data_IF_623468337273
#
_entry.id   IF_623468337273
#
_cell.length_a   1.000
_cell.length_b   1.000
_cell.length_c   1.000
_cell.angle_alpha   90.00
_cell.angle_beta   90.00
_cell.angle_gamma   90.00
#
_symmetry.space_group_name_H-M   'P 1'
#
loop_
_entity.id
_entity.type
_entity.pdbx_description
1 polymer ?
#
# COMPACT_ATOMS: atom_id res chain seq x y z
N UNK A 1 -17.79 4.36 -1.86
CA UNK A 1 -16.14 4.45 -1.77
C UNK A 1 -15.86 2.97 -1.35
N UNK A 2 -14.85 2.51 -2.10
CA UNK A 2 -14.21 1.46 -1.82
C UNK A 2 -13.71 0.59 -0.28
N UNK A 3 -14.27 -0.75 0.17
CA UNK A 3 -13.78 -1.02 1.35
C UNK A 3 -11.90 -1.26 1.38
N UNK A 4 -11.56 -1.07 2.45
CA UNK A 4 -10.31 -1.65 2.74
C UNK A 4 -10.11 -3.27 3.15
N UNK A 5 -8.94 -3.91 2.99
CA UNK A 5 -8.56 -5.14 3.27
C UNK A 5 -7.28 -5.40 3.26
N UNK A 6 -6.48 -5.54 4.76
CA UNK A 6 -5.20 -5.95 4.80
C UNK A 6 -5.64 -7.26 4.79
N UNK A 7 -3.90 -7.91 4.22
CA UNK A 7 -3.50 -9.17 4.28
C UNK A 7 -2.74 -9.05 5.62
N UNK A 8 -2.34 -10.47 6.36
CA UNK A 8 -1.75 -10.34 7.34
C UNK A 8 -0.61 -9.82 7.47
N UNK A 9 0.06 -10.06 6.98
CA UNK A 9 1.44 -9.22 6.90
C UNK A 9 1.14 -7.78 6.77
N UNK A 10 0.18 -7.18 5.78
CA UNK A 10 0.23 -5.92 5.57
C UNK A 10 -0.14 -5.26 6.94
N UNK A 11 -1.13 -5.76 8.01
CA UNK A 11 -1.57 -5.20 8.80
C UNK A 11 -0.47 -5.26 9.80
N UNK A 12 0.11 -6.59 9.94
CA UNK A 12 1.82 -6.23 10.71
C UNK A 12 2.68 -5.58 10.76
N UNK A 13 2.47 -5.06 9.33
CA UNK A 13 3.51 -4.03 8.67
C UNK A 13 3.13 -2.58 9.50
N UNK A 14 2.03 -2.22 9.43
CA UNK A 14 0.66 -0.99 9.62
C UNK A 14 1.48 -1.11 11.38
N UNK A 15 1.25 -2.41 12.21
CA UNK A 15 1.40 -2.05 13.80
C UNK A 15 2.24 -1.87 13.79
N UNK A 16 3.52 -2.28 12.84
CA UNK A 16 4.97 -1.73 13.13
C UNK A 16 5.15 -0.62 13.34
N UNK A 17 5.03 0.16 12.06
CA UNK A 17 4.44 1.83 12.12
C UNK A 17 4.30 2.63 13.13
N UNK A 18 3.27 2.22 13.43
CA UNK A 18 2.18 2.63 14.62
C UNK A 18 3.27 2.74 15.68
N UNK A 19 4.10 1.81 15.95
CA UNK A 19 5.05 1.76 17.75
C UNK A 19 6.18 2.36 17.01
N UNK A 20 6.61 2.21 15.65
CA UNK A 20 8.37 2.52 15.62
C UNK A 20 8.08 3.79 14.83
N UNK A 21 7.44 4.35 13.90
CA UNK A 21 7.54 5.54 13.31
C UNK A 21 6.12 5.96 12.72
N UNK A 22 5.30 6.80 14.11
CA UNK A 22 3.82 7.22 13.74
C UNK A 22 3.84 7.79 12.38
N UNK A 23 4.27 8.77 11.85
CA UNK A 23 4.66 9.48 10.95
C UNK A 23 4.76 8.21 9.35
N UNK A 24 5.06 6.75 9.40
CA UNK A 24 5.09 6.32 8.25
C UNK A 24 3.54 5.89 8.43
N UNK A 25 3.01 5.40 9.79
CA UNK A 25 1.66 4.96 9.16
C UNK A 25 0.98 5.83 9.44
N UNK A 26 0.58 7.50 9.66
CA UNK A 26 -0.24 8.25 8.94
C UNK A 26 0.11 8.53 7.57
N UNK A 27 1.04 8.61 6.75
CA UNK A 27 1.63 8.24 5.31
C UNK A 27 0.85 7.25 5.12
N UNK A 28 0.79 5.91 5.57
CA UNK A 28 0.02 4.92 4.83
C UNK A 28 -1.65 5.37 5.11
N UNK A 29 -2.20 5.57 5.89
CA UNK A 29 -3.58 5.68 6.10
C UNK A 29 -3.77 7.08 4.82
N UNK A 30 -3.25 7.57 4.43
CA UNK A 30 -2.91 8.77 3.72
C UNK A 30 -3.13 8.42 2.15
N UNK A 31 -2.22 7.64 1.76
CA UNK A 31 -1.92 6.46 0.55
C UNK A 31 -3.44 5.80 0.32
N UNK A 32 -4.05 5.32 1.60
CA UNK A 32 -5.09 4.38 1.14
C UNK A 32 -6.48 5.37 1.12
N UNK A 33 -6.65 6.03 1.79
CA UNK A 33 -7.52 6.84 1.34
C UNK A 33 -7.67 7.29 -0.45
N UNK A 34 -6.64 7.83 -0.83
CA UNK A 34 -6.15 8.11 -2.07
C UNK A 34 -6.87 6.98 -2.71
N UNK A 35 -6.09 5.96 -2.61
CA UNK A 35 -6.02 4.63 -3.56
C UNK A 35 -7.99 4.59 -3.46
N UNK A 36 -8.71 4.69 -2.63
CA UNK A 36 -10.21 4.28 -2.27
C UNK A 36 -11.16 5.04 -3.55
N UNK A 37 -10.05 6.72 -3.63
CA UNK A 37 -10.58 7.42 -4.79
C UNK A 37 -10.42 6.95 -5.93
N UNK A 38 -9.61 7.04 -6.25
CA UNK A 38 -8.50 6.54 -8.00
C UNK A 38 -7.22 5.63 -7.59
N UNK A 39 -7.37 4.08 -7.61
CA UNK A 39 -6.72 3.52 -7.17
C UNK A 39 -5.12 3.14 -8.06
N UNK A 40 -5.30 4.25 -9.41
CA UNK A 40 -4.41 3.85 -10.53
C UNK A 40 -4.06 5.49 -10.67
N UNK A 41 -3.98 6.01 -9.90
CA UNK A 41 -3.34 7.69 -9.68
C UNK A 41 -3.42 8.44 -8.96
N UNK A 42 -2.39 9.33 -8.56
CA UNK A 42 -2.75 10.29 -7.51
C UNK A 42 -1.21 10.21 -6.93
N UNK A 43 -0.78 10.13 -5.35
CA UNK A 43 0.45 10.86 -5.12
C UNK A 43 1.00 9.46 -4.60
N UNK A 44 2.34 9.15 -4.10
CA UNK A 44 3.01 8.05 -4.01
C UNK A 44 3.56 7.57 -5.27
N UNK A 45 3.46 8.00 -6.50
CA UNK A 45 4.08 7.47 -7.47
C UNK A 45 3.54 6.20 -8.10
N UNK A 46 2.29 5.93 -8.31
CA UNK A 46 1.64 4.79 -8.46
C UNK A 46 2.43 3.96 -9.69
N UNK A 47 2.33 2.42 -9.70
CA UNK A 47 3.03 2.22 -10.48
C UNK A 47 2.59 0.52 -10.59
N UNK A 48 2.10 -0.35 -11.63
CA UNK A 48 1.79 -1.82 -11.98
C UNK A 48 3.10 -2.71 -11.92
N UNK A 49 2.97 -3.35 -10.78
CA UNK A 49 3.85 -4.35 -10.78
C UNK A 49 3.88 -5.58 -11.73
N UNK A 50 5.02 -6.58 -12.01
CA UNK A 50 4.90 -7.41 -12.99
C UNK A 50 5.26 -8.44 -12.46
N UNK A 51 5.47 -9.51 -13.20
CA UNK A 51 6.00 -10.92 -12.85
C UNK A 51 4.48 -11.54 -12.02
N UNK A 52 4.72 -11.94 -10.52
CA UNK A 52 4.51 -13.01 -9.61
C UNK A 52 3.37 -11.50 -9.12
N UNK A 53 3.94 -10.27 -9.08
CA UNK A 53 2.71 -9.61 -8.16
C UNK A 53 2.45 -8.70 -9.64
N UNK A 54 2.12 -9.24 -10.90
CA UNK A 54 0.98 -8.99 -11.61
C UNK A 54 -0.14 -8.95 -11.16
N UNK A 55 -0.91 -7.55 -11.64
CA UNK A 55 -2.42 -7.38 -10.88
C UNK A 55 -2.27 -6.52 -10.02
N UNK A 56 -1.09 -6.23 -9.18
CA UNK A 56 -0.85 -5.33 -7.98
C UNK A 56 -0.20 -4.03 -8.56
N UNK A 57 -0.43 -3.43 -7.83
CA UNK A 57 0.21 -1.74 -7.86
C UNK A 57 0.81 -1.43 -6.59
N UNK A 58 2.21 -0.66 -6.86
CA UNK A 58 2.82 -0.02 -5.52
C UNK A 58 2.66 1.48 -5.67
N UNK A 59 2.63 2.03 -4.19
CA UNK A 59 2.87 3.10 -3.75
C UNK A 59 3.96 3.54 -3.27
N UNK A 60 4.75 4.92 -3.13
CA UNK A 60 5.90 5.07 -2.31
C UNK A 60 5.51 5.50 -0.98
N UNK A 61 5.60 4.98 0.07
CA UNK A 61 5.24 5.08 1.63
C UNK A 61 6.62 6.40 1.73
N UNK A 62 7.65 5.90 1.71
CA UNK A 62 9.14 7.28 1.59
C UNK A 62 10.00 6.40 0.03
N UNK A 63 11.34 6.94 0.85
CA UNK A 63 12.05 6.29 -0.17
C UNK A 63 12.50 4.79 -0.44
N UNK A 64 12.16 4.13 0.20
CA UNK A 64 12.76 2.96 0.73
C UNK A 64 11.49 2.18 0.75
N UNK A 65 10.20 2.36 1.70
CA UNK A 65 9.25 1.69 1.68
C UNK A 65 7.98 1.65 0.33
N UNK A 66 7.55 0.74 0.09
CA UNK A 66 6.04 0.84 -0.49
C UNK A 66 5.15 -0.07 -0.19
N UNK A 67 3.54 0.32 -0.30
CA UNK A 67 2.59 -0.05 -0.21
C UNK A 67 2.40 -1.02 -1.24
N UNK A 68 1.61 -2.19 -1.07
CA UNK A 68 1.85 -2.84 -2.42
C UNK A 68 0.20 -3.35 -2.35
N UNK A 69 -0.52 -2.67 -3.18
CA UNK A 69 -2.07 -3.30 -3.11
C UNK A 69 -2.73 -3.29 -4.33
N UNK A 70 -4.15 -3.71 -4.25
CA UNK A 70 -4.59 -4.36 -5.67
C UNK A 70 -6.01 -3.50 -5.49
N UNK A 71 -6.88 -3.21 -6.33
CA UNK A 71 -8.22 -2.93 -6.28
C UNK A 71 -9.21 -3.20 -7.63
N UNK A 72 -10.44 -3.16 -7.44
CA UNK A 72 -11.44 -3.37 -8.10
C UNK A 72 -12.36 -2.20 -7.71
N UNK A 73 -13.59 -2.26 -8.45
CA UNK A 73 -14.79 -1.14 -8.29
C UNK A 73 -15.06 -1.61 -6.67
N UNK A 74 -14.85 -2.56 -5.87
CA UNK A 74 -15.81 -2.50 -4.48
C UNK A 74 -14.38 -2.09 -3.15
N UNK A 75 -13.38 -2.96 -3.72
CA UNK A 75 -12.35 -3.15 -2.49
C UNK A 75 -11.00 -2.95 -2.78
N UNK A 76 -10.09 -2.11 -1.60
CA UNK A 76 -8.88 -2.45 -1.84
C UNK A 76 -8.36 -3.14 -0.73
N UNK A 77 -7.08 -3.77 -1.37
CA UNK A 77 -6.49 -5.08 -0.60
C UNK A 77 -5.21 -4.81 -0.20
N UNK A 78 -4.62 -4.81 0.94
CA UNK A 78 -3.24 -3.93 0.93
C UNK A 78 -2.58 -5.54 0.97
N UNK A 79 -1.19 -5.82 0.49
CA UNK A 79 -0.67 -6.77 0.50
C UNK A 79 0.67 -6.17 1.03
N UNK A 80 1.28 -5.52 1.40
CA UNK A 80 2.24 -4.98 1.88
C UNK A 80 2.42 -3.34 2.28
N UNK A 81 3.36 -3.13 3.37
CA UNK A 81 2.86 -1.44 3.47
C UNK A 81 5.09 -1.46 3.89
N UNK A 82 5.92 -1.98 3.73
CA UNK A 82 6.86 -2.34 4.23
C UNK A 82 8.12 -2.82 3.33
N UNK A 83 9.51 -2.57 3.54
CA UNK A 83 9.70 -2.50 2.26
C UNK A 83 10.35 -2.46 0.86
N UNK A 84 10.56 -2.47 0.10
CA UNK A 84 11.01 -2.48 -1.49
C UNK A 84 10.04 -3.71 -1.93
N UNK A 85 8.83 -3.68 -2.81
CA UNK A 85 8.70 -5.58 -3.58
C UNK A 85 9.50 -6.32 -4.07
N UNK A 86 10.42 -5.31 -4.64
CA UNK A 86 11.53 -6.12 -5.49
C UNK A 86 12.72 -6.58 -4.53
N UNK A 87 12.37 -6.61 -3.47
CA UNK A 87 13.82 -6.75 -2.47
C UNK A 87 13.17 -7.43 -0.92
N UNK A 88 14.19 -8.86 -1.00
CA UNK A 88 13.33 -9.64 -0.37
C UNK A 88 13.84 -9.58 1.42
#
# INVERSE_FOLDING_TARGET
MRSVHFDPDAWEDFLFWLSSDRKMAVRITRLIQEIQRDPFSGIGKPEPLKGDLSGYWSRRIDDEHRLVYRADDKEVKVLKARYHYGSS
#
